data_IF_575430561389
#
_entry.id   IF_575430561389
#
_cell.length_a   1.000
_cell.length_b   1.000
_cell.length_c   1.000
_cell.angle_alpha   90.00
_cell.angle_beta   90.00
_cell.angle_gamma   90.00
#
_symmetry.space_group_name_H-M   'P 1'
#
loop_
_entity.id
_entity.type
_entity.pdbx_description
1 polymer ?
#
# COMPACT_ATOMS: atom_id res chain seq x y z
N UNK A 1 -55.18 37.32 -13.37
CA UNK A 1 -54.00 36.63 -13.48
C UNK A 1 -52.86 37.11 -12.52
N UNK A 2 -52.93 36.61 -11.48
CA UNK A 2 -52.03 37.55 -10.41
C UNK A 2 -50.77 36.90 -10.51
N UNK A 3 -49.52 38.40 -10.37
CA UNK A 3 -48.64 37.87 -10.30
C UNK A 3 -47.77 37.20 -9.12
N UNK A 4 -46.84 36.54 -10.33
CA UNK A 4 -45.37 35.87 -9.36
C UNK A 4 -44.95 36.94 -8.19
N UNK A 5 -44.75 36.26 -6.61
CA UNK A 5 -44.31 37.02 -5.21
C UNK A 5 -42.81 36.67 -5.35
N UNK A 6 -41.91 37.36 -5.27
CA UNK A 6 -40.99 37.27 -4.93
C UNK A 6 -40.10 36.76 -3.52
N UNK A 7 -39.46 35.87 -4.01
CA UNK A 7 -38.79 35.33 -2.70
C UNK A 7 -38.02 35.56 -1.92
N UNK A 8 -37.96 35.13 -0.45
CA UNK A 8 -37.30 35.69 0.75
C UNK A 8 -36.15 35.84 0.59
N UNK A 9 -35.40 36.85 0.68
CA UNK A 9 -34.01 37.08 1.15
C UNK A 9 -33.50 36.72 2.19
N UNK A 10 -33.42 35.58 2.09
CA UNK A 10 -33.03 34.59 3.64
C UNK A 10 -32.19 33.65 3.74
N UNK A 11 -31.34 33.61 2.65
CA UNK A 11 -30.06 31.95 3.21
C UNK A 11 -29.26 33.06 3.72
N UNK A 12 -28.91 32.86 5.56
CA UNK A 12 -28.06 33.52 5.98
C UNK A 12 -27.36 31.94 5.80
N UNK A 13 -26.04 31.86 5.36
CA UNK A 13 -25.07 30.80 5.01
C UNK A 13 -24.71 30.86 6.81
N UNK A 14 -25.09 29.90 7.66
CA UNK A 14 -24.50 28.71 8.37
C UNK A 14 -25.07 27.83 8.78
N UNK A 15 -24.99 26.65 8.79
CA UNK A 15 -23.66 25.97 9.73
C UNK A 15 -22.64 25.02 9.07
N UNK A 16 -21.52 25.50 9.81
CA UNK A 16 -20.24 24.75 9.85
C UNK A 16 -20.36 23.47 9.68
N UNK A 17 -20.39 23.37 8.22
CA UNK A 17 -20.39 21.77 7.54
C UNK A 17 -19.02 21.08 8.08
N UNK A 18 -19.22 20.49 9.38
CA UNK A 18 -18.34 19.45 9.99
C UNK A 18 -18.22 18.24 8.73
N UNK A 19 -17.50 18.87 7.92
CA UNK A 19 -17.15 17.35 7.31
C UNK A 19 -16.43 16.83 7.84
N UNK A 20 -17.40 15.48 7.88
CA UNK A 20 -16.57 14.42 8.48
C UNK A 20 -15.55 13.50 7.79
N UNK A 21 -14.23 14.38 8.28
CA UNK A 21 -12.91 13.80 8.24
C UNK A 21 -12.85 12.08 7.89
N UNK A 22 -13.40 11.91 6.61
CA UNK A 22 -13.51 10.16 6.69
C UNK A 22 -12.13 10.00 7.22
N UNK A 23 -11.93 8.77 8.11
CA UNK A 23 -11.06 8.46 8.72
C UNK A 23 -9.78 8.22 7.59
N UNK A 24 -8.73 8.72 7.09
CA UNK A 24 -7.76 8.51 6.63
C UNK A 24 -7.53 7.28 6.24
N UNK A 25 -8.23 6.25 5.43
CA UNK A 25 -8.22 5.08 4.98
C UNK A 25 -6.32 4.85 5.17
N UNK A 26 -6.05 4.56 6.22
CA UNK A 26 -4.85 4.12 6.02
C UNK A 26 -4.84 2.46 5.58
N UNK A 27 -4.61 2.82 4.53
CA UNK A 27 -4.53 1.61 3.24
C UNK A 27 -3.70 0.90 3.68
N UNK A 28 -3.54 0.01 4.80
CA UNK A 28 -2.59 -1.06 5.47
C UNK A 28 -1.37 -0.86 4.43
N UNK A 29 -0.40 -0.43 5.31
CA UNK A 29 0.92 0.26 4.75
C UNK A 29 1.32 -1.12 3.84
N UNK A 30 0.93 -0.78 2.43
CA UNK A 30 0.69 -1.95 1.64
C UNK A 30 2.41 -2.87 1.83
N UNK A 31 2.81 -3.82 2.12
CA UNK A 31 3.88 -4.60 2.96
C UNK A 31 4.79 -4.79 1.49
N UNK A 32 5.52 -3.67 1.69
CA UNK A 32 6.66 -3.39 0.69
C UNK A 32 7.26 -4.85 0.24
N UNK A 33 7.83 -4.74 -1.08
CA UNK A 33 8.08 -5.96 -1.75
C UNK A 33 9.26 -6.70 -0.75
N UNK A 34 10.25 -5.40 -0.69
CA UNK A 34 11.35 -5.91 0.28
C UNK A 34 10.63 -6.33 1.79
N UNK A 35 9.82 -6.00 2.53
CA UNK A 35 9.25 -6.36 3.53
C UNK A 35 8.57 -8.02 3.52
N UNK A 36 7.96 -8.34 2.42
CA UNK A 36 7.65 -9.15 1.68
C UNK A 36 8.66 -10.47 2.18
N UNK A 37 9.71 -9.97 1.04
CA UNK A 37 11.00 -10.26 0.87
C UNK A 37 11.49 -10.97 2.24
N UNK A 38 11.77 -10.30 2.88
CA UNK A 38 12.02 -10.45 4.27
C UNK A 38 11.68 -11.46 5.60
N UNK A 39 10.22 -11.30 5.36
CA UNK A 39 9.47 -11.95 6.15
C UNK A 39 9.60 -13.28 5.94
N UNK A 40 9.39 -13.78 4.23
CA UNK A 40 9.38 -14.58 3.70
C UNK A 40 10.92 -15.55 3.81
N UNK A 41 11.67 -14.76 3.39
CA UNK A 41 13.06 -15.33 3.85
C UNK A 41 13.73 -15.48 5.16
N UNK A 42 12.62 -15.11 6.37
CA UNK A 42 13.33 -15.38 7.77
C UNK A 42 12.16 -16.32 8.10
N UNK A 43 11.38 -16.55 7.89
CA UNK A 43 10.00 -18.04 8.05
C UNK A 43 10.89 -19.14 6.99
N UNK A 44 11.41 -18.91 5.83
CA UNK A 44 11.37 -19.96 4.88
C UNK A 44 12.88 -20.30 5.60
N UNK A 45 14.02 -19.51 6.57
CA UNK A 45 15.24 -19.75 6.85
C UNK A 45 14.47 -20.94 8.58
N UNK A 46 13.61 -20.74 8.96
CA UNK A 46 13.21 -21.50 10.00
C UNK A 46 13.15 -22.86 9.79
N UNK A 47 12.72 -23.13 8.54
CA UNK A 47 12.34 -24.34 7.85
C UNK A 47 13.12 -25.18 7.26
N UNK A 48 13.89 -24.24 6.12
CA UNK A 48 14.87 -24.33 5.41
C UNK A 48 15.88 -24.05 5.13
N UNK A 49 17.36 -24.66 5.52
CA UNK A 49 18.73 -23.97 5.11
C UNK A 49 19.42 -23.31 4.12
N UNK A 50 18.49 -22.99 2.74
CA UNK A 50 18.58 -22.51 2.07
C UNK A 50 17.43 -22.19 1.51
N UNK A 51 17.06 -20.29 0.85
CA UNK A 51 16.04 -20.12 0.41
C UNK A 51 16.45 -20.26 -1.00
N UNK A 52 14.87 -20.11 -1.66
CA UNK A 52 14.92 -20.61 -3.05
C UNK A 52 14.39 -18.62 -3.54
N UNK A 53 15.19 -18.02 -4.37
CA UNK A 53 15.03 -16.91 -4.55
C UNK A 53 13.85 -16.82 -5.54
N UNK A 54 13.88 -18.30 -6.40
CA UNK A 54 12.49 -18.23 -7.05
C UNK A 54 11.31 -18.35 -6.38
N UNK A 55 11.14 -18.92 -5.34
CA UNK A 55 10.11 -19.78 -5.32
C UNK A 55 9.45 -17.89 -4.10
N UNK A 56 10.58 -17.33 -3.90
CA UNK A 56 10.44 -15.90 -3.17
C UNK A 56 9.43 -14.91 -4.43
N UNK A 57 10.04 -15.15 -5.45
CA UNK A 57 9.68 -14.48 -6.81
C UNK A 57 8.55 -14.46 -6.89
N UNK A 58 7.94 -16.24 -7.15
CA UNK A 58 7.09 -16.86 -7.92
C UNK A 58 6.01 -16.14 -7.09
N UNK A 59 5.90 -16.41 -5.59
CA UNK A 59 4.74 -16.16 -4.67
C UNK A 59 4.55 -14.33 -4.39
N UNK A 60 5.95 -13.84 -4.69
CA UNK A 60 5.47 -12.33 -4.23
C UNK A 60 4.73 -11.90 -5.69
N UNK A 61 4.91 -12.44 -6.91
CA UNK A 61 4.02 -12.08 -8.32
C UNK A 61 3.06 -12.74 -8.08
N UNK A 62 2.61 -13.80 -7.59
CA UNK A 62 1.22 -14.08 -7.17
C UNK A 62 0.65 -13.26 -5.90
N UNK A 63 1.37 -12.82 -5.22
CA UNK A 63 0.64 -11.56 -4.28
C UNK A 63 0.71 -10.28 -4.21
N UNK A 64 0.97 -10.11 -5.88
CA UNK A 64 1.38 -8.79 -6.20
C UNK A 64 1.93 -8.00 -5.79
N UNK A 65 2.93 -7.98 -5.01
CA UNK A 65 4.03 -7.42 -4.32
C UNK A 65 5.11 -7.03 -5.15
N UNK A 66 5.27 -7.92 -6.47
CA UNK A 66 6.28 -7.57 -7.57
C UNK A 66 5.79 -7.40 -8.85
N UNK A 67 5.32 -6.30 -8.73
CA UNK A 67 5.14 -5.74 -10.26
C UNK A 67 5.70 -4.82 -10.88
N UNK A 68 7.37 -4.47 -9.82
CA UNK A 68 8.09 -3.64 -11.02
C UNK A 68 9.78 -4.78 -10.76
N UNK A 69 9.81 -5.86 -10.05
CA UNK A 69 10.55 -6.69 -10.72
C UNK A 69 10.66 -7.48 -12.14
N UNK A 70 11.61 -7.61 -13.10
CA UNK A 70 11.43 -8.49 -14.14
C UNK A 70 12.27 -9.56 -13.94
N UNK A 71 13.16 -10.18 -12.38
CA UNK A 71 13.55 -11.28 -12.83
C UNK A 71 13.64 -11.84 -10.97
N UNK A 72 13.93 -12.94 -10.28
CA UNK A 72 14.07 -12.90 -8.96
C UNK A 72 15.72 -13.05 -8.54
N UNK A 73 16.17 -12.48 -9.88
CA UNK A 73 18.08 -11.62 -9.71
C UNK A 73 18.14 -10.47 -9.13
N UNK A 74 17.04 -9.45 -9.61
CA UNK A 74 16.88 -8.28 -9.39
C UNK A 74 16.13 -8.16 -7.54
N UNK A 75 15.16 -9.01 -7.16
CA UNK A 75 14.64 -9.31 -5.99
C UNK A 75 15.53 -9.70 -4.61
N UNK A 76 16.73 -10.46 -5.26
CA UNK A 76 17.88 -11.09 -4.68
C UNK A 76 19.02 -9.84 -4.60
N UNK A 77 19.44 -9.25 -5.74
CA UNK A 77 20.30 -8.25 -5.42
C UNK A 77 19.64 -7.00 -4.56
N UNK A 78 18.41 -6.49 -4.97
CA UNK A 78 18.01 -5.12 -3.83
C UNK A 78 18.01 -5.95 -2.93
N UNK A 79 17.44 -7.03 -2.02
CA UNK A 79 17.28 -7.49 -0.78
C UNK A 79 18.84 -7.60 -0.45
N UNK A 80 19.99 -8.00 -0.62
CA UNK A 80 21.46 -7.95 -0.54
C UNK A 80 21.66 -6.84 -0.47
N UNK A 81 21.50 -6.09 -1.41
CA UNK A 81 21.76 -4.16 -1.27
C UNK A 81 20.98 -3.86 0.24
N UNK A 82 19.78 -3.93 0.02
CA UNK A 82 19.07 -3.39 1.39
C UNK A 82 19.79 -3.62 2.70
N UNK A 83 19.94 -5.31 3.02
CA UNK A 83 20.74 -5.70 4.12
C UNK A 83 21.85 -5.10 4.11
N UNK A 84 22.88 -4.98 2.97
CA UNK A 84 24.21 -4.22 3.36
C UNK A 84 23.94 -2.47 3.85
N UNK A 85 23.05 -2.07 3.74
CA UNK A 85 22.90 -0.83 4.48
C UNK A 85 22.32 -0.61 5.92
N UNK A 86 22.13 -1.70 6.17
CA UNK A 86 21.30 -1.95 7.47
C UNK A 86 22.27 -2.54 8.19
N UNK A 87 23.32 -2.96 8.12
CA UNK A 87 24.52 -2.83 8.90
C UNK A 87 25.62 -1.82 8.97
#
# INVERSE_FOLDING_TARGET
>A
MPEPQPLPAGVTATPERSIPVLPSFSLPQRKTDMEFVDEFVEEWRKEHPRISWKAVYEKGMKDGYFENYTDFKSVKATYHERKKRRT
#
